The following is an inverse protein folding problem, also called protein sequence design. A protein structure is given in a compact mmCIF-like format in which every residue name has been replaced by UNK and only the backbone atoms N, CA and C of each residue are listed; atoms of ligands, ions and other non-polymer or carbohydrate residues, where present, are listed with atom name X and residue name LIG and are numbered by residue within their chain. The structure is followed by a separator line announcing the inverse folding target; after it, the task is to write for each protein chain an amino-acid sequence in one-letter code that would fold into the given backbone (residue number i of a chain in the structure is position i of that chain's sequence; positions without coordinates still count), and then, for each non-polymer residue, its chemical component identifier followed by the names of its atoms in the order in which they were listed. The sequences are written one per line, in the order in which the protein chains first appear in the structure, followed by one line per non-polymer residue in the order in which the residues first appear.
data_IF_139982318666
#
_entry.id   IF_139982318666
#
_cell.length_a   1.000
_cell.length_b   1.000
_cell.length_c   1.000
_cell.angle_alpha   90.00
_cell.angle_beta   90.00
_cell.angle_gamma   90.00
#
_symmetry.space_group_name_H-M   'P 1'
#
loop_
_entity.id
_entity.type
_entity.pdbx_description
1 polymer ?
#
# COMPACT_ATOMS: atom_id res chain seq x y z
N UNK A 1 -11.98 -14.55 -10.06
CA UNK A 1 -11.91 -13.51 -9.33
C UNK A 1 -10.81 -13.28 -8.41
N UNK A 2 -9.76 -12.55 -8.69
CA UNK A 2 -8.45 -12.35 -8.04
C UNK A 2 -9.25 -11.88 -6.03
N UNK A 3 -8.67 -11.78 -5.65
CA UNK A 3 -8.46 -11.85 -3.78
C UNK A 3 -8.46 -10.55 -4.15
N UNK A 4 -9.54 -9.70 -3.69
CA UNK A 4 -9.27 -7.89 -3.81
C UNK A 4 -8.55 -7.93 -2.50
N UNK A 5 -7.29 -6.64 -2.39
CA UNK A 5 -6.67 -5.96 -1.21
C UNK A 5 -7.99 -5.76 -0.06
N UNK A 6 -7.97 -5.63 1.21
CA UNK A 6 -8.09 -5.21 2.30
C UNK A 6 -9.21 -3.64 2.02
N UNK A 7 -10.34 -3.65 2.18
CA UNK A 7 -10.80 -2.44 1.41
C UNK A 7 -11.01 -1.34 2.78
N UNK A 8 -10.47 -0.41 2.65
CA UNK A 8 -10.96 0.39 3.59
C UNK A 8 -12.29 1.11 3.86
N UNK A 9 -13.17 0.97 4.99
CA UNK A 9 -14.03 1.36 5.43
C UNK A 9 -14.69 2.89 4.72
N UNK A 10 -13.50 3.45 4.82
CA UNK A 10 -13.71 5.25 5.13
C UNK A 10 -12.70 6.07 4.98
N UNK A 11 -12.60 7.10 4.80
CA UNK A 11 -11.63 7.50 4.72
C UNK A 11 -11.72 9.06 5.13
N UNK A 12 -10.99 10.01 6.23
CA UNK A 12 -11.27 11.41 6.34
C UNK A 12 -10.33 12.50 6.37
N UNK A 13 -10.45 13.04 6.02
CA UNK A 13 -9.53 14.30 5.02
C UNK A 13 -8.69 15.01 6.60
N UNK A 14 -7.87 15.16 6.43
CA UNK A 14 -6.61 15.88 7.69
C UNK A 14 -6.51 17.32 7.36
N UNK A 15 -6.19 17.73 6.18
CA UNK A 15 -5.95 18.70 5.57
C UNK A 15 -4.71 18.91 4.66
N UNK A 16 -4.37 20.17 4.46
CA UNK A 16 -3.13 20.56 3.23
C UNK A 16 -1.89 20.72 3.96
N UNK A 17 -1.23 19.77 3.44
CA UNK A 17 0.45 19.82 4.20
C UNK A 17 1.59 20.16 2.98
N UNK A 18 2.56 20.54 3.22
CA UNK A 18 3.87 20.88 2.20
C UNK A 18 4.46 19.48 2.23
N UNK A 19 4.54 18.64 1.00
CA UNK A 19 5.85 18.24 0.35
C UNK A 19 6.79 18.61 -0.14
N UNK A 20 7.64 17.68 0.12
CA UNK A 20 9.04 17.73 -0.25
C UNK A 20 9.06 17.46 -1.86
N UNK A 21 10.39 17.85 -2.06
CA UNK A 21 11.23 17.28 -3.59
C UNK A 21 11.28 15.84 -3.60
N UNK A 22 12.50 15.71 -4.70
CA UNK A 22 12.79 14.22 -4.99
C UNK A 22 14.10 13.43 -3.80
N UNK A 23 13.65 12.90 -3.43
CA UNK A 23 14.58 12.25 -1.44
C UNK A 23 14.49 12.98 -0.23
N UNK A 24 12.96 13.42 -0.19
CA UNK A 24 12.79 14.24 0.69
C UNK A 24 10.95 14.21 1.01
N UNK A 25 10.23 13.45 0.36
CA UNK A 25 9.06 13.29 0.44
C UNK A 25 8.06 12.27 1.14
N UNK A 26 6.95 12.81 1.79
CA UNK A 26 6.16 12.15 2.43
C UNK A 26 5.56 10.92 1.76
N UNK A 27 4.67 10.24 2.31
CA UNK A 27 3.90 9.44 2.15
C UNK A 27 4.51 8.46 0.90
N UNK A 28 6.25 7.83 1.04
CA UNK A 28 6.98 7.07 0.55
C UNK A 28 6.58 5.39 0.83
N UNK A 29 5.27 5.26 1.06
CA UNK A 29 5.54 3.86 1.70
C UNK A 29 5.45 2.87 0.32
N UNK A 30 5.09 3.72 -0.75
CA UNK A 30 5.68 2.64 -2.04
C UNK A 30 6.67 2.50 -2.44
N UNK A 31 7.79 3.74 -1.69
CA UNK A 31 9.39 3.29 -2.47
C UNK A 31 9.63 2.05 -2.74
N UNK A 32 10.30 1.79 -3.91
CA UNK A 32 10.77 0.83 -4.57
C UNK A 32 9.67 -0.62 -4.96
N UNK A 33 8.80 -0.30 -5.00
CA UNK A 33 7.83 -0.90 -5.43
C UNK A 33 7.56 -0.44 -6.98
N UNK A 34 7.74 -1.15 -7.92
CA UNK A 34 7.74 -0.99 -9.58
C UNK A 34 6.15 -1.07 -10.07
N UNK A 35 5.42 -2.02 -9.78
CA UNK A 35 4.21 -2.47 -9.90
C UNK A 35 3.37 -3.54 -8.84
N UNK A 36 2.11 -3.16 -8.76
CA UNK A 36 1.06 -4.25 -7.50
C UNK A 36 -0.03 -4.10 -8.39
N UNK A 37 -0.68 -5.57 -8.44
CA UNK A 37 -1.87 -5.18 -8.76
C UNK A 37 -2.08 -4.82 -10.10
N UNK A 38 -3.00 -4.22 -10.71
CA UNK A 38 -3.15 -3.45 -12.21
C UNK A 38 -2.94 -2.07 -11.91
N UNK A 39 -1.56 -2.16 -10.89
CA UNK A 39 -1.09 -0.06 -10.82
C UNK A 39 0.32 -0.35 -11.29
N UNK A 40 0.92 0.96 -11.24
CA UNK A 40 2.58 0.81 -11.92
C UNK A 40 2.70 2.37 -10.62
N UNK A 41 3.92 2.30 -10.52
CA UNK A 41 4.38 3.66 -9.51
C UNK A 41 5.12 4.37 -10.74
N UNK A 42 5.16 5.89 -10.62
CA UNK A 42 5.95 6.87 -11.37
C UNK A 42 7.40 6.43 -11.50
N UNK A 43 8.03 6.32 -12.21
CA UNK A 43 8.95 6.22 -12.62
C UNK A 43 10.29 7.04 -12.24
N UNK A 44 10.11 8.68 -12.32
CA UNK A 44 10.48 9.61 -11.68
C UNK A 44 10.32 10.02 -10.27
N UNK A 45 9.01 9.30 -9.79
CA UNK A 45 8.66 9.67 -8.60
C UNK A 45 8.62 8.86 -7.32
N UNK A 46 9.80 8.24 -6.91
CA UNK A 46 9.50 7.09 -5.82
C UNK A 46 8.28 7.41 -5.12
N UNK A 47 7.52 6.29 -5.13
CA UNK A 47 6.45 5.79 -3.92
C UNK A 47 4.89 6.58 -4.24
N UNK A 48 4.94 7.17 -5.74
CA UNK A 48 3.94 7.33 -5.86
C UNK A 48 3.28 6.84 -7.23
N UNK A 49 2.18 7.09 -7.45
CA UNK A 49 1.78 6.51 -8.67
C UNK A 49 0.94 7.82 -9.06
N UNK A 50 0.74 7.94 -10.36
CA UNK A 50 0.17 8.70 -11.51
C UNK A 50 -0.66 8.43 -12.17
N UNK A 51 -1.68 9.35 -12.51
CA UNK A 51 -2.72 8.78 -13.24
C UNK A 51 -3.43 10.08 -13.82
N UNK A 52 -3.56 10.82 -14.94
CA UNK A 52 -4.08 12.10 -15.26
C UNK A 52 -5.43 11.67 -15.68
N UNK A 53 -5.83 11.09 -15.86
CA UNK A 53 -7.30 10.73 -16.35
C UNK A 53 -8.24 9.93 -15.50
N UNK A 54 -7.71 9.38 -14.46
CA UNK A 54 -8.89 8.36 -13.12
C UNK A 54 -8.61 8.55 -12.12
N UNK A 55 -7.42 9.44 -11.85
CA UNK A 55 -7.14 9.68 -10.23
C UNK A 55 -8.58 10.12 -9.29
N UNK A 56 -8.71 10.16 -8.37
CA UNK A 56 -10.00 9.83 -7.47
C UNK A 56 -9.64 9.81 -6.09
N UNK A 57 -10.25 10.16 -4.81
CA UNK A 57 -10.06 9.65 -3.70
C UNK A 57 -10.16 8.08 -3.40
N UNK A 58 -11.07 7.73 -4.28
CA UNK A 58 -11.60 6.81 -4.17
C UNK A 58 -10.46 5.52 -4.56
N UNK A 59 -9.33 5.82 -5.82
CA UNK A 59 -8.53 5.48 -6.49
C UNK A 59 -7.37 5.61 -5.70
N UNK A 60 -7.14 6.50 -5.24
CA UNK A 60 -6.28 6.65 -4.42
C UNK A 60 -5.93 5.68 -2.99
N UNK A 61 -7.75 5.63 -2.36
CA UNK A 61 -7.80 5.07 -0.92
C UNK A 61 -7.45 3.63 -1.00
N UNK A 62 -7.80 2.72 -2.23
CA UNK A 62 -7.58 1.64 -2.82
C UNK A 62 -6.48 1.28 -3.30
N UNK A 63 -5.32 2.00 -3.79
CA UNK A 63 -4.06 1.83 -3.83
C UNK A 63 -3.45 1.09 -2.57
N UNK A 64 -3.34 2.43 -1.86
CA UNK A 64 -2.99 2.49 -0.64
C UNK A 64 -3.36 1.25 0.15
N UNK A 65 -4.70 0.88 0.34
CA UNK A 65 -5.27 -0.46 0.71
C UNK A 65 -4.19 -1.52 0.92
N UNK A 66 -3.29 -2.22 -0.67
CA UNK A 66 -2.79 -3.04 -0.74
C UNK A 66 -1.62 -3.00 0.28
N UNK A 67 -1.01 -1.94 1.06
CA UNK A 67 -0.10 -2.20 1.98
C UNK A 67 -0.74 -1.62 3.43
N UNK A 68 -1.82 -1.55 3.47
CA UNK A 68 -2.77 -1.63 4.53
C UNK A 68 -2.07 0.26 4.97
N UNK A 69 -1.74 0.72 4.46
CA UNK A 69 -1.15 2.00 5.12
C UNK A 69 -2.30 2.96 5.67
N UNK A 70 -1.64 4.00 6.66
CA UNK A 70 -2.81 4.94 7.61
C UNK A 70 -2.98 5.90 7.07
N UNK A 71 -2.26 6.38 5.90
CA UNK A 71 -2.52 7.11 5.68
C UNK A 71 -2.03 7.57 4.00
N UNK A 72 -3.27 8.01 3.21
CA UNK A 72 -2.91 8.84 1.57
C UNK A 72 -2.67 9.80 1.44
N UNK A 73 -1.97 10.59 0.25
CA UNK A 73 -2.16 11.76 -0.11
C UNK A 73 -2.09 11.56 -1.64
N UNK A 74 -3.32 12.88 -1.87
CA UNK A 74 -3.32 13.27 -3.27
C UNK A 74 -2.44 14.58 -3.47
N UNK A 75 -1.85 14.64 -4.73
CA UNK A 75 -1.45 15.67 -5.11
C UNK A 75 -1.16 15.92 -6.66
N UNK A 76 -1.42 17.39 -7.03
CA UNK A 76 -1.34 17.74 -8.20
C UNK A 76 -2.02 17.38 -9.42
N UNK A 77 -3.62 17.19 -9.00
CA UNK A 77 -4.88 16.80 -9.31
C UNK A 77 -4.48 15.24 -9.96
N UNK A 78 -3.46 14.19 -10.15
CA UNK A 78 -3.34 13.25 -10.71
C UNK A 78 -2.18 12.01 -9.71
N UNK A 79 -1.55 12.27 -8.85
CA UNK A 79 -0.55 11.93 -8.47
C UNK A 79 -1.34 11.44 -7.04
N UNK A 80 -1.05 9.97 -6.76
CA UNK A 80 -1.55 9.15 -5.31
C UNK A 80 0.00 8.53 -4.61
N UNK A 81 0.01 9.15 -3.27
CA UNK A 81 1.18 8.44 -2.37
C UNK A 81 0.25 8.10 -1.05
N UNK A 82 1.65 7.07 -0.40
CA UNK A 82 0.64 6.10 0.51
C UNK A 82 1.56 6.26 1.98
N UNK A 83 1.40 5.99 3.14
CA UNK A 83 2.35 6.12 4.14
C UNK A 83 1.95 5.60 5.28
N UNK A 84 2.85 5.14 6.67
CA UNK A 84 2.15 5.27 7.82
C UNK A 84 2.68 6.43 8.95
N UNK A 85 2.61 7.58 7.99
CA UNK A 85 3.63 8.58 8.82
C UNK A 85 3.22 10.23 7.82
N UNK A 86 3.26 11.25 7.96
CA UNK A 86 2.72 12.39 7.04
C UNK A 86 3.35 13.49 7.78
N UNK A 87 3.30 14.93 7.14
CA UNK A 87 3.50 16.32 7.82
C UNK A 87 4.81 16.60 8.12
N UNK A 88 5.58 15.63 7.61
CA UNK A 88 7.25 16.11 8.26
C UNK A 88 7.75 17.58 7.44
N UNK A 89 6.76 17.94 6.64
CA UNK A 89 7.25 19.54 5.88
C UNK A 89 5.99 20.69 6.26
N UNK A 90 5.49 20.17 7.46
CA UNK A 90 4.79 20.81 8.08
C UNK A 90 2.78 21.43 7.25
N UNK A 91 1.80 22.33 8.05
CA UNK A 91 0.72 22.38 7.36
C UNK A 91 1.22 23.86 5.97
N UNK A 92 -0.34 23.35 5.16
CA UNK A 92 0.09 24.41 4.50
C UNK A 92 -1.40 24.69 4.19
N UNK A 93 -1.57 25.90 3.83
CA UNK A 93 -2.94 26.93 3.24
C UNK A 93 -4.26 25.95 3.15
N UNK A 94 -5.22 25.91 3.18
CA UNK A 94 -5.94 25.25 2.96
C UNK A 94 -6.22 25.17 1.38
N UNK A 95 -6.30 26.54 0.66
CA UNK A 95 -6.39 27.18 -0.75
C UNK A 95 -4.92 26.35 -1.46
N UNK A 96 -4.31 26.16 -1.17
CA UNK A 96 -3.07 25.48 -1.63
C UNK A 96 -3.03 23.82 -2.23
N UNK A 97 -4.12 23.36 -1.79
CA UNK A 97 -4.39 22.54 -1.94
C UNK A 97 -6.23 22.67 -2.66
N UNK A 98 -6.41 22.84 -3.47
CA UNK A 98 -7.15 22.99 -4.53
C UNK A 98 -7.16 22.65 -6.39
N UNK A 99 -6.44 21.51 -6.62
CA UNK A 99 -6.39 21.01 -7.71
C UNK A 99 -7.69 20.35 -7.56
N UNK A 100 -8.99 19.96 -8.79
CA UNK A 100 -9.74 19.20 -8.83
C UNK A 100 -8.81 17.92 -9.37
N UNK A 101 -9.45 16.37 -8.89
CA UNK A 101 -8.99 15.39 -9.40
C UNK A 101 -8.97 15.18 -10.90
N UNK A 102 -8.11 14.17 -11.47
CA UNK A 102 -8.11 14.26 -13.08
C UNK A 102 -9.75 13.31 -13.35
N UNK A 103 -9.60 12.47 -12.47
CA UNK A 103 -10.85 11.60 -12.44
C UNK A 103 -12.27 11.88 -12.12
N UNK A 104 -11.94 12.65 -11.45
CA UNK A 104 -13.52 13.67 -10.86
C UNK A 104 -13.32 15.16 -10.64
N UNK A 105 -13.63 15.52 -10.77
CA UNK A 105 -13.57 17.47 -10.46
C UNK A 105 -14.37 18.11 -9.74
N UNK A 106 -15.45 17.35 -9.06
CA UNK A 106 -16.47 17.09 -7.66
C UNK A 106 -15.19 16.68 -6.65
N UNK A 107 -14.34 16.53 -7.01
CA UNK A 107 -13.22 16.27 -5.49
C UNK A 107 -11.45 17.17 -5.59
N UNK A 108 -11.19 17.29 -4.41
CA UNK A 108 -9.94 18.01 -4.32
C UNK A 108 -8.97 17.04 -3.98
N UNK A 109 -8.34 16.92 -5.45
CA UNK A 109 -6.30 16.23 -5.36
C UNK A 109 -5.13 17.13 -5.08
N UNK A 110 -5.40 17.26 -3.64
CA UNK A 110 -3.91 18.24 -3.66
C UNK A 110 -3.91 19.86 -4.17
N UNK A 111 -2.22 20.21 -4.27
CA UNK A 111 -1.69 20.84 -5.19
C UNK A 111 0.10 20.46 -5.99
N UNK A 112 0.22 21.86 -6.24
CA UNK A 112 1.14 21.66 -6.36
C UNK A 112 2.65 21.47 -5.42
N UNK A 113 3.11 20.36 -5.01
CA UNK A 113 3.70 20.05 -3.91
C UNK A 113 3.26 20.71 -2.62
N UNK A 114 1.63 19.54 -2.91
CA UNK A 114 0.95 20.25 -1.61
C UNK A 114 -0.32 19.22 -1.51
N UNK A 115 0.23 18.24 -0.43
CA UNK A 115 -0.70 16.98 -0.59
C UNK A 115 -2.13 17.18 0.26
N UNK A 116 -3.59 16.64 -0.41
CA UNK A 116 -4.24 16.88 0.78
C UNK A 116 -4.35 15.66 1.21
N UNK A 117 -4.36 15.04 2.38
CA UNK A 117 -4.18 13.84 3.56
C UNK A 117 -4.95 13.42 3.71
N UNK A 118 -5.39 11.82 3.63
CA UNK A 118 -6.59 11.51 4.12
C UNK A 118 -6.11 10.23 5.26
N UNK A 119 -6.76 10.05 6.17
CA UNK A 119 -6.67 9.02 7.08
C UNK A 119 -7.54 7.43 6.89
N UNK A 120 -7.30 6.86 6.59
CA UNK A 120 -7.82 5.46 6.46
C UNK A 120 -8.10 5.00 7.42
N UNK A 121 -9.50 4.60 7.10
CA UNK A 121 -10.23 3.71 8.55
C UNK A 121 -10.32 1.84 7.89
N UNK A 122 -9.89 0.85 8.05
CA UNK A 122 -10.26 -0.50 7.48
C UNK A 122 -10.41 -1.21 8.78
N UNK A 123 -11.39 -2.33 8.36
CA UNK A 123 -11.95 -2.79 9.39
C UNK A 123 -10.61 -3.21 10.40
N UNK A 124 -11.58 -4.23 11.65
CA UNK A 124 -10.93 -4.78 12.96
C UNK A 124 -10.55 -6.20 12.09
N UNK A 125 -9.13 -6.19 11.68
CA UNK A 125 -8.52 -7.27 11.46
C UNK A 125 -8.76 -8.98 11.74
N UNK A 126 -9.69 -9.33 11.19
CA UNK A 126 -10.16 -10.89 11.56
C UNK A 126 -9.23 -11.80 12.00
N UNK A 127 -9.86 -12.39 13.47
CA UNK A 127 -8.51 -13.21 14.21
C UNK A 127 -8.08 -14.33 13.07
N UNK A 128 -8.70 -14.57 12.18
CA UNK A 128 -8.71 -15.78 11.16
C UNK A 128 -8.02 -15.37 10.11
N UNK A 129 -6.69 -15.53 10.24
CA UNK A 129 -5.63 -16.00 8.72
C UNK A 129 -6.46 -16.44 7.71
N UNK A 130 -6.96 -15.95 7.04
CA UNK A 130 -7.68 -16.61 5.50
C UNK A 130 -6.74 -17.41 4.67
N UNK A 131 -6.77 -18.78 4.46
CA UNK A 131 -5.88 -19.35 3.73
C UNK A 131 -6.49 -19.30 2.21
N UNK A 132 -5.38 -18.69 1.06
CA UNK A 132 -6.01 -18.27 -0.52
C UNK A 132 -5.20 -18.71 -1.22
N UNK A 133 -5.55 -19.49 -2.62
CA UNK A 133 -4.61 -19.99 -3.70
C UNK A 133 -3.75 -18.84 -3.99
N UNK A 134 -2.41 -18.80 -4.48
CA UNK A 134 -1.21 -17.55 -5.46
C UNK A 134 -2.16 -17.41 -6.20
N UNK A 135 -2.92 -18.04 -6.94
CA UNK A 135 -3.19 -17.38 -8.25
C UNK A 135 -4.36 -16.83 -7.97
N UNK A 136 -4.99 -16.71 -7.06
CA UNK A 136 -6.10 -15.53 -6.80
C UNK A 136 -5.43 -13.91 -6.39
N UNK A 137 -4.38 -14.38 -5.53
CA UNK A 137 -3.60 -12.82 -5.35
C UNK A 137 -3.00 -12.00 -6.40
N UNK A 138 -3.13 -10.38 -6.36
CA UNK A 138 -2.53 -9.90 -7.09
C UNK A 138 -0.91 -9.83 -7.31
N UNK A 139 -0.38 -9.83 -8.13
CA UNK A 139 0.97 -9.76 -8.27
C UNK A 139 1.80 -8.47 -7.86
N UNK A 140 2.92 -9.02 -7.37
CA UNK A 140 3.83 -7.42 -6.82
C UNK A 140 4.97 -7.37 -7.25
N UNK A 141 5.59 -6.39 -8.07
CA UNK A 141 7.06 -6.14 -8.46
C UNK A 141 7.83 -4.98 -7.57
N UNK A 142 8.93 -5.18 -7.23
CA UNK A 142 9.66 -4.22 -6.60
C UNK A 142 11.40 -4.90 -7.18
N UNK A 143 12.12 -3.22 -6.58
CA UNK A 143 13.77 -3.30 -6.98
C UNK A 143 14.21 -4.40 -6.11
N UNK A 144 13.88 -4.81 -4.59
CA UNK A 144 14.56 -5.53 -3.95
C UNK A 144 13.28 -6.61 -3.53
N UNK A 145 13.85 -7.69 -2.90
CA UNK A 145 13.09 -8.79 -2.34
C UNK A 145 12.87 -8.21 -0.89
N UNK A 146 13.28 -7.43 0.04
CA UNK A 146 13.56 -7.16 1.55
C UNK A 146 11.87 -5.35 1.45
N UNK A 147 11.99 -5.13 0.11
CA UNK A 147 10.37 -4.21 -0.18
C UNK A 147 9.14 -4.85 0.45
N UNK A 148 9.06 -6.35 -0.37
CA UNK A 148 7.87 -6.77 -0.73
C UNK A 148 7.39 -7.86 0.47
N UNK A 149 8.42 -8.25 1.08
CA UNK A 149 8.66 -9.39 2.22
C UNK A 149 9.75 -9.40 3.21
N UNK A 150 9.57 -9.73 4.20
CA UNK A 150 10.67 -9.99 4.99
C UNK A 150 10.71 -11.83 5.06
N UNK A 151 11.99 -12.24 5.61
CA UNK A 151 12.36 -13.88 5.91
C UNK A 151 13.00 -13.84 7.09
N UNK A 152 12.00 -14.69 7.88
CA UNK A 152 11.98 -15.62 9.56
C UNK A 152 12.34 -16.81 9.67
N UNK A 153 13.07 -17.24 10.59
CA UNK A 153 12.55 -18.98 10.56
C UNK A 153 11.72 -19.08 10.77
N UNK A 154 10.81 -20.39 10.43
CA UNK A 154 9.77 -20.75 11.51
C UNK A 154 9.93 -22.45 11.30
N UNK A 155 9.30 -22.94 12.40
CA UNK A 155 9.09 -24.57 12.40
C UNK A 155 7.64 -25.05 11.45
N UNK A 156 6.66 -23.91 11.31
CA UNK A 156 5.41 -24.85 10.71
C UNK A 156 4.76 -23.72 10.22
N UNK A 157 3.87 -23.84 9.78
CA UNK A 157 2.72 -22.80 8.73
C UNK A 157 1.79 -22.18 9.87
N UNK A 158 1.54 -22.79 11.10
CA UNK A 158 1.18 -22.30 12.41
C UNK A 158 1.90 -21.17 12.83
N UNK A 159 3.31 -21.49 13.05
CA UNK A 159 3.98 -20.33 13.95
C UNK A 159 4.95 -19.47 12.97
N UNK A 160 4.33 -19.57 11.37
CA UNK A 160 4.39 -18.29 10.47
C UNK A 160 2.99 -17.40 10.14
N UNK A 161 2.47 -18.30 10.47
CA UNK A 161 1.00 -17.60 10.52
C UNK A 161 0.88 -16.36 12.00
N UNK A 162 0.97 -17.53 12.96
CA UNK A 162 1.76 -16.49 14.38
C UNK A 162 2.33 -15.08 14.61
N UNK A 163 3.33 -15.32 14.00
CA UNK A 163 4.21 -14.35 13.62
C UNK A 163 3.72 -13.43 13.03
N UNK A 164 3.23 -13.71 12.09
CA UNK A 164 2.56 -12.61 11.44
C UNK A 164 1.54 -11.82 11.87
N UNK A 165 0.67 -12.65 12.38
CA UNK A 165 -0.76 -11.85 13.26
C UNK A 165 -0.02 -11.16 14.23
N UNK A 166 0.66 -11.03 14.88
CA UNK A 166 1.31 -10.59 15.81
C UNK A 166 2.19 -8.79 14.98
N UNK A 167 2.80 -9.01 13.86
CA UNK A 167 3.52 -8.20 13.26
C UNK A 167 2.03 -7.11 12.79
N UNK A 168 2.74 -5.67 12.81
CA UNK A 168 1.47 -4.73 12.41
C UNK A 168 1.95 -4.69 10.68
N UNK A 169 3.29 -5.02 10.67
CA UNK A 169 3.61 -4.48 9.45
C UNK A 169 3.82 -5.86 8.02
N UNK A 170 2.70 -7.16 8.83
CA UNK A 170 2.55 -8.22 7.92
C UNK A 170 1.11 -8.20 7.46
N UNK A 171 1.10 -8.61 6.27
CA UNK A 171 -0.12 -8.76 5.65
C UNK A 171 -1.00 -10.07 4.91
N UNK A 172 0.20 -10.85 5.05
CA UNK A 172 0.00 -11.95 4.67
C UNK A 172 1.40 -13.16 4.75
N UNK A 173 1.27 -14.43 5.17
CA UNK A 173 2.75 -15.10 4.67
C UNK A 173 2.56 -16.19 4.42
N UNK A 174 3.60 -16.73 4.02
CA UNK A 174 4.16 -18.35 3.11
C UNK A 174 5.16 -18.54 4.01
N UNK A 175 4.83 -20.24 4.41
CA UNK A 175 5.71 -20.96 5.23
C UNK A 175 6.22 -21.93 3.94
N UNK A 176 7.73 -21.72 4.02
CA UNK A 176 8.46 -22.50 2.67
C UNK A 176 9.43 -23.73 3.58
N UNK A 177 8.15 -24.81 3.78
CA UNK A 177 8.63 -26.16 4.15
C UNK A 177 10.16 -26.60 3.86
N UNK A 178 10.57 -26.72 2.79
CA UNK A 178 11.72 -27.03 2.26
C UNK A 178 13.56 -26.14 2.99
N UNK A 179 13.12 -25.18 3.24
CA UNK A 179 13.84 -24.32 3.81
C UNK A 179 13.39 -23.50 4.78
N UNK A 180 12.38 -24.28 5.74
CA UNK A 180 11.92 -23.97 7.65
C UNK A 180 12.01 -22.47 7.46
N UNK A 181 11.63 -21.65 6.22
CA UNK A 181 11.42 -20.12 5.91
C UNK A 181 9.80 -19.66 5.84
N UNK A 182 9.73 -18.55 6.69
CA UNK A 182 8.55 -17.92 6.91
C UNK A 182 8.35 -16.70 6.03
N UNK A 183 7.83 -16.20 5.11
CA UNK A 183 8.02 -15.12 4.18
C UNK A 183 7.00 -14.35 4.16
N UNK A 184 7.14 -13.18 5.13
CA UNK A 184 6.20 -12.63 6.07
C UNK A 184 6.13 -11.08 4.65
N UNK A 185 4.87 -11.11 4.28
CA UNK A 185 4.30 -9.90 2.95
C UNK A 185 3.86 -8.73 3.77
N UNK A 186 4.43 -7.62 2.84
CA UNK A 186 4.09 -6.62 3.50
C UNK A 186 2.84 -6.00 2.87
N UNK A 187 2.64 -6.41 1.99
CA UNK A 187 1.49 -6.22 1.03
C UNK A 187 0.08 -7.12 0.70
N UNK A 188 -0.66 -6.70 0.67
CA UNK A 188 -2.15 -7.40 -0.21
C UNK A 188 -1.71 -8.41 -1.79
N UNK A 189 -0.50 -8.66 -1.63
CA UNK A 189 0.21 -9.18 -3.45
C UNK A 189 1.55 -9.35 -3.13
N UNK A 190 1.18 -10.36 -3.72
CA UNK A 190 2.82 -12.14 -4.16
C UNK A 190 3.46 -10.99 -5.11
N UNK A 191 5.25 -11.11 -4.67
CA UNK A 191 5.76 -11.48 -5.58
C UNK A 191 6.29 -12.70 -6.05
N UNK A 192 6.71 -12.31 -7.04
CA UNK A 192 6.83 -14.04 -8.65
C UNK A 192 7.52 -14.72 -7.40
N UNK A 193 8.35 -14.37 -6.95
CA UNK A 193 9.91 -15.40 -5.91
C UNK A 193 8.93 -16.35 -4.94
N UNK A 194 7.96 -15.15 -4.24
CA UNK A 194 7.14 -16.38 -3.08
C UNK A 194 6.07 -17.43 -3.75
N UNK A 195 5.60 -16.74 -5.02
CA UNK A 195 4.26 -17.19 -5.52
C UNK A 195 4.99 -18.87 -6.22
N UNK A 196 6.41 -18.81 -6.14
CA UNK A 196 6.25 -19.88 -6.80
C UNK A 196 7.04 -21.21 -5.56
N UNK A 197 7.27 -20.66 -4.37
CA UNK A 197 7.52 -21.58 -2.93
C UNK A 197 6.55 -22.46 -2.36
N UNK A 198 5.08 -22.08 -2.83
CA UNK A 198 3.93 -22.26 -2.51
C UNK A 198 2.47 -22.02 -3.22
N UNK A 199 1.73 -23.01 -3.46
CA UNK A 199 0.18 -22.99 -3.42
C UNK A 199 -0.58 -21.74 -3.23
N UNK A 200 -0.28 -22.21 -1.51
CA UNK A 200 -1.18 -21.30 -0.64
C UNK A 200 -0.44 -20.13 0.15
N UNK A 201 -1.29 -19.33 0.45
CA UNK A 201 -1.02 -17.92 1.12
C UNK A 201 -2.11 -17.54 2.36
N UNK A 202 -1.46 -17.50 3.40
CA UNK A 202 -2.30 -17.06 4.93
C UNK A 202 -2.42 -15.34 4.40
N UNK A 203 -3.54 -14.98 4.76
CA UNK A 203 -3.59 -13.10 4.00
C UNK A 203 -4.34 -12.76 5.39
N UNK A 204 -4.04 -11.62 5.81
CA UNK A 204 -4.68 -10.92 7.03
C UNK A 204 -5.81 -9.49 6.44
N UNK A 205 -6.85 -10.61 6.51
CA UNK A 205 -7.60 -9.77 5.91
C UNK A 205 -8.19 -8.64 6.68
#
# INVERSE_FOLDING_TARGET
AAAVPPQPLEFRHLGCYVDGASGNRDLVGLEGVKKFGQFETHPNVPGFVFDVARMTLQLCSQMCSYGRFRYFGVQAAGYCCCGSAYGSHGIAPAGNCSLACSGNSSQICGGTYRNSIYELTYSPIDPVMSKLPVTSLPNITASASSITHRSIAASSAVECATICYGSTDCQGCVFAASSRMCRLLRFAAVPAEVASEAEWIWMKL
#
